data_IF_778206226645
#
_entry.id   IF_778206226645
#
_cell.length_a   1.000
_cell.length_b   1.000
_cell.length_c   1.000
_cell.angle_alpha   90.00
_cell.angle_beta   90.00
_cell.angle_gamma   90.00
#
_symmetry.space_group_name_H-M   'P 1'
#
loop_
_entity.id
_entity.type
_entity.pdbx_description
1 polymer ?
#
# COMPACT_ATOMS: atom_id res chain seq x y z
N UNK A 1 -33.38 25.62 -9.98
CA UNK A 1 -31.68 25.86 -9.45
C UNK A 1 -31.28 24.66 -9.11
N UNK A 2 -29.82 24.77 -9.31
CA UNK A 2 -28.81 23.43 -9.12
C UNK A 2 -28.84 23.58 -7.42
N UNK A 3 -28.27 22.39 -6.84
CA UNK A 3 -27.73 22.65 -5.57
C UNK A 3 -26.30 23.11 -5.68
N UNK A 4 -26.17 23.94 -4.10
CA UNK A 4 -25.00 24.37 -3.87
C UNK A 4 -25.51 24.38 -1.98
N UNK A 5 -23.76 23.57 -1.20
CA UNK A 5 -23.57 23.65 -0.16
C UNK A 5 -23.84 25.52 0.54
N UNK A 6 -24.97 25.05 1.73
CA UNK A 6 -25.25 26.48 2.20
C UNK A 6 -24.25 26.47 3.77
N UNK A 7 -23.03 25.62 4.24
CA UNK A 7 -22.02 25.85 4.68
C UNK A 7 -20.74 24.99 4.53
N UNK A 8 -20.36 25.66 3.49
CA UNK A 8 -18.40 25.00 2.28
C UNK A 8 -17.82 25.44 3.78
N UNK A 9 -17.79 26.31 4.48
CA UNK A 9 -16.89 26.53 5.67
C UNK A 9 -16.70 25.25 6.43
N UNK A 10 -17.56 24.99 7.47
CA UNK A 10 -17.63 23.82 8.35
C UNK A 10 -17.33 22.43 7.01
N UNK A 11 -17.25 22.52 6.04
CA UNK A 11 -16.62 21.39 4.74
C UNK A 11 -15.07 21.63 4.73
N UNK A 12 -14.83 22.19 5.04
CA UNK A 12 -13.38 22.76 4.71
C UNK A 12 -12.07 21.74 5.57
N UNK A 13 -12.32 21.13 6.40
CA UNK A 13 -11.58 20.10 7.27
C UNK A 13 -12.36 18.83 6.08
N UNK A 14 -11.56 18.10 5.22
CA UNK A 14 -12.09 17.24 4.70
C UNK A 14 -11.11 15.97 5.43
N UNK A 15 -9.74 16.17 5.81
CA UNK A 15 -9.41 15.02 6.71
C UNK A 15 -9.84 14.91 8.25
N UNK A 16 -10.11 13.78 8.60
CA UNK A 16 -10.94 14.26 10.22
C UNK A 16 -10.61 12.66 10.82
N UNK A 17 -9.09 13.02 11.47
CA UNK A 17 -8.66 11.66 12.32
C UNK A 17 -9.58 12.04 13.71
N UNK A 18 -9.74 10.40 14.60
CA UNK A 18 -10.42 10.34 15.37
C UNK A 18 -10.01 9.36 16.12
N UNK A 19 -9.69 9.08 17.72
CA UNK A 19 -9.10 8.09 18.31
C UNK A 19 -10.94 7.11 18.68
N UNK A 20 -10.46 5.17 18.62
CA UNK A 20 -11.49 4.38 18.58
C UNK A 20 -12.33 5.16 20.04
N UNK A 21 -13.40 4.77 19.72
CA UNK A 21 -14.78 4.64 20.47
C UNK A 21 -15.25 6.30 20.77
N UNK A 22 -14.72 7.55 19.94
CA UNK A 22 -15.01 8.43 19.79
C UNK A 22 -16.11 8.96 18.81
N UNK A 23 -16.57 10.15 18.23
CA UNK A 23 -17.64 10.40 17.64
C UNK A 23 -17.34 11.50 16.92
N UNK A 24 -17.85 11.13 15.81
CA UNK A 24 -17.84 12.61 14.64
C UNK A 24 -18.89 12.40 13.86
N UNK A 25 -19.31 13.87 13.63
CA UNK A 25 -20.47 14.40 13.05
C UNK A 25 -19.91 15.20 11.36
N UNK A 26 -20.45 14.57 10.22
CA UNK A 26 -20.01 15.18 9.36
C UNK A 26 -21.18 15.79 8.51
N UNK A 27 -20.81 17.21 8.06
CA UNK A 27 -21.86 18.07 7.83
C UNK A 27 -22.16 18.13 6.47
N UNK A 28 -23.18 18.06 6.07
CA UNK A 28 -23.30 18.34 4.32
C UNK A 28 -24.56 18.96 3.33
N UNK A 29 -24.70 20.35 4.66
CA UNK A 29 -26.24 20.98 4.01
C UNK A 29 -26.12 21.63 2.99
N UNK A 30 -26.85 21.24 1.71
CA UNK A 30 -26.92 22.27 0.67
C UNK A 30 -28.69 22.78 0.42
N UNK A 31 -28.55 23.74 -0.50
CA UNK A 31 -29.91 24.09 -0.89
C UNK A 31 -30.06 24.06 -2.23
N UNK A 32 -31.37 24.30 -2.85
CA UNK A 32 -31.51 23.87 -4.40
C UNK A 32 -33.31 23.95 -4.76
N UNK A 33 -33.57 24.20 -5.65
CA UNK A 33 -34.80 24.27 -6.04
C UNK A 33 -35.20 23.62 -7.42
N UNK A 34 -36.10 22.43 -7.01
CA UNK A 34 -36.28 21.49 -6.32
C UNK A 34 -35.36 21.26 -5.02
N UNK A 35 -36.16 21.15 -3.79
CA UNK A 35 -35.32 20.60 -2.80
C UNK A 35 -34.25 19.14 -3.01
N UNK A 36 -33.13 20.13 -2.68
CA UNK A 36 -32.32 17.84 -3.11
C UNK A 36 -32.30 17.05 -2.28
N UNK A 37 -32.36 15.78 -2.82
CA UNK A 37 -31.97 14.77 -1.83
C UNK A 37 -30.30 14.65 -1.65
N UNK A 38 -30.42 13.87 -0.70
CA UNK A 38 -29.11 13.61 0.13
C UNK A 38 -28.78 12.21 0.37
N UNK A 39 -27.35 11.01 -0.44
CA UNK A 39 -26.95 10.07 0.16
C UNK A 39 -25.39 10.14 0.39
N UNK A 40 -25.41 9.28 1.58
CA UNK A 40 -24.21 8.92 1.90
C UNK A 40 -23.77 8.01 1.26
N UNK A 41 -22.23 8.18 1.19
CA UNK A 41 -21.51 6.88 0.49
C UNK A 41 -19.87 6.51 1.94
N UNK A 42 -19.70 5.38 1.93
CA UNK A 42 -18.60 5.37 2.62
C UNK A 42 -18.04 4.32 1.13
N UNK A 43 -16.24 4.81 0.87
CA UNK A 43 -15.96 3.70 -0.43
C UNK A 43 -16.47 3.75 -1.52
N UNK A 44 -17.23 4.61 -1.94
CA UNK A 44 -18.20 4.88 -3.11
C UNK A 44 -19.82 3.74 -2.88
N UNK A 45 -19.72 3.31 -2.14
CA UNK A 45 -21.13 2.13 -1.32
C UNK A 45 -22.12 2.81 -0.39
N UNK A 46 -23.66 3.07 -0.72
CA UNK A 46 -24.35 3.44 -0.08
C UNK A 46 -24.03 2.98 1.53
N UNK A 47 -24.50 4.04 2.63
CA UNK A 47 -24.12 3.51 3.67
C UNK A 47 -26.26 3.19 4.19
N UNK A 48 -26.00 2.47 5.06
CA UNK A 48 -27.44 1.83 5.02
C UNK A 48 -28.43 3.21 5.35
N UNK A 49 -29.55 3.33 5.14
CA UNK A 49 -30.87 4.41 5.77
C UNK A 49 -30.86 4.48 7.21
N UNK A 50 -30.34 3.23 8.28
CA UNK A 50 -30.58 3.75 9.39
C UNK A 50 -29.23 4.49 10.18
N UNK A 51 -28.17 4.30 9.20
CA UNK A 51 -26.64 5.30 9.45
C UNK A 51 -26.89 6.51 8.87
N UNK A 52 -27.87 6.78 7.52
CA UNK A 52 -28.09 8.30 7.46
C UNK A 52 -29.53 8.65 7.60
N UNK A 53 -29.87 8.29 8.47
CA UNK A 53 -31.53 8.51 8.44
C UNK A 53 -31.93 9.22 9.81
N UNK A 54 -32.72 10.05 9.75
CA UNK A 54 -33.04 10.66 11.04
C UNK A 54 -34.13 10.43 11.24
N UNK A 55 -34.90 11.04 12.73
CA UNK A 55 -35.95 10.87 13.43
C UNK A 55 -37.26 10.98 11.89
N UNK A 56 -38.02 9.78 12.18
CA UNK A 56 -39.34 9.82 11.39
C UNK A 56 -38.95 9.60 9.80
N UNK A 57 -37.50 9.11 9.20
CA UNK A 57 -37.11 8.51 7.98
C UNK A 57 -36.87 9.47 7.05
N UNK A 58 -36.71 10.44 7.58
CA UNK A 58 -35.85 11.53 6.68
C UNK A 58 -33.98 11.44 6.54
N UNK A 59 -33.38 11.18 5.93
CA UNK A 59 -32.42 11.59 5.40
C UNK A 59 -31.40 13.21 5.68
N UNK A 60 -30.64 12.28 6.59
CA UNK A 60 -30.26 13.81 7.32
C UNK A 60 -29.02 14.45 6.67
N UNK A 61 -29.13 15.78 6.32
CA UNK A 61 -27.63 15.96 6.09
C UNK A 61 -26.58 16.28 7.14
N UNK A 62 -26.49 15.61 8.05
CA UNK A 62 -25.32 15.34 8.69
C UNK A 62 -25.55 14.18 9.10
N UNK A 63 -23.88 13.18 8.82
CA UNK A 63 -23.88 11.82 9.34
C UNK A 63 -23.30 11.86 10.40
N UNK A 64 -23.73 11.06 11.20
CA UNK A 64 -23.20 10.94 12.99
C UNK A 64 -22.33 9.38 12.77
N UNK A 65 -21.42 9.80 13.03
CA UNK A 65 -20.67 8.45 13.35
C UNK A 65 -20.62 8.69 14.90
N UNK A 66 -20.71 7.29 15.70
CA UNK A 66 -20.91 7.22 16.99
C UNK A 66 -20.11 5.78 17.25
N UNK A 67 -19.32 5.70 18.53
CA UNK A 67 -18.95 4.96 19.11
C UNK A 67 -17.65 4.21 17.94
N UNK A 68 -16.68 4.81 17.47
CA UNK A 68 -15.92 4.71 16.30
C UNK A 68 -14.93 3.39 16.25
N UNK A 69 -15.01 2.34 15.48
CA UNK A 69 -14.52 1.71 15.15
C UNK A 69 -13.37 1.15 14.31
N UNK A 70 -11.91 0.97 13.90
CA UNK A 70 -11.33 0.46 13.05
C UNK A 70 -11.59 0.26 11.63
N UNK A 71 -12.51 -0.53 11.51
CA UNK A 71 -13.13 -0.27 10.34
C UNK A 71 -14.33 0.88 9.56
N UNK A 72 -14.57 1.76 10.13
CA UNK A 72 -15.45 2.63 10.08
C UNK A 72 -14.14 3.74 9.24
N UNK A 73 -12.74 3.61 9.03
CA UNK A 73 -12.07 4.53 8.36
C UNK A 73 -12.37 4.47 6.89
N UNK A 74 -12.32 5.44 6.03
CA UNK A 74 -12.85 5.72 4.71
C UNK A 74 -13.29 6.68 4.83
N UNK A 75 -13.52 7.13 3.36
CA UNK A 75 -14.05 8.02 1.81
C UNK A 75 -15.59 8.20 2.77
N UNK A 76 -16.13 9.15 3.22
CA UNK A 76 -17.28 9.43 3.14
C UNK A 76 -17.79 10.43 2.53
N UNK A 77 -18.36 10.20 1.30
CA UNK A 77 -18.85 10.96 0.17
C UNK A 77 -20.37 12.07 0.77
N UNK A 78 -20.60 12.68 0.53
CA UNK A 78 -21.84 13.29 0.54
C UNK A 78 -22.25 13.65 -1.34
N UNK A 79 -23.30 12.53 -1.40
CA UNK A 79 -24.15 13.00 -2.86
C UNK A 79 -25.24 13.80 -3.43
N UNK A 80 -25.29 14.63 -3.45
CA UNK A 80 -26.81 16.23 -2.86
C UNK A 80 -27.29 16.00 -4.63
N UNK A 81 -28.16 16.07 -4.99
CA UNK A 81 -28.74 16.08 -6.24
C UNK A 81 -30.56 16.34 -6.33
N UNK A 82 -30.79 17.01 -7.24
CA UNK A 82 -31.71 17.43 -7.86
C UNK A 82 -32.35 17.35 -9.39
N UNK A 83 -33.57 17.71 -9.55
CA UNK A 83 -33.80 17.46 -11.55
C UNK A 83 -32.84 18.92 -11.69
N UNK A 84 -32.35 19.58 -11.47
CA UNK A 84 -31.70 20.40 -11.99
C UNK A 84 -30.30 20.25 -11.93
N UNK A 85 -29.52 19.22 -11.12
CA UNK A 85 -28.03 19.07 -11.28
C UNK A 85 -27.81 18.08 -9.67
N UNK A 86 -26.38 18.19 -9.64
CA UNK A 86 -25.94 17.35 -8.58
C UNK A 86 -24.37 18.19 -7.91
N UNK A 87 -24.10 18.09 -6.38
CA UNK A 87 -23.05 18.00 -6.25
C UNK A 87 -22.34 16.83 -5.05
N UNK A 88 -21.20 17.46 -5.08
CA UNK A 88 -20.66 16.46 -4.07
C UNK A 88 -20.00 16.58 -3.03
N UNK A 89 -19.42 16.19 -1.90
CA UNK A 89 -18.21 16.32 -0.96
C UNK A 89 -17.52 15.02 -0.26
N UNK A 90 -16.34 15.37 -0.20
CA UNK A 90 -15.88 13.63 0.43
C UNK A 90 -14.72 14.30 1.36
N UNK A 91 -15.22 13.34 2.63
CA UNK A 91 -14.61 13.61 3.69
C UNK A 91 -13.68 12.31 4.27
N UNK A 92 -12.32 12.54 4.39
CA UNK A 92 -11.52 11.01 4.67
C UNK A 92 -11.63 11.34 6.43
N UNK A 93 -11.82 10.42 7.11
CA UNK A 93 -12.15 9.80 7.71
C UNK A 93 -10.77 8.66 8.36
N UNK A 94 -10.21 8.91 9.57
CA UNK A 94 -9.24 8.18 9.63
C UNK A 94 -9.64 7.84 11.47
N UNK A 95 -9.84 6.46 11.47
CA UNK A 95 -9.79 6.42 13.03
C UNK A 95 -8.97 5.83 13.98
N UNK A 96 -7.97 6.49 14.68
CA UNK A 96 -7.03 6.49 15.57
C UNK A 96 -6.82 5.19 16.66
N UNK A 97 -6.18 4.36 16.60
CA UNK A 97 -6.01 3.43 17.92
C UNK A 97 -5.21 3.67 18.75
N UNK A 98 -5.62 4.02 20.15
CA UNK A 98 -4.80 4.89 21.27
C UNK A 98 -3.52 3.14 21.56
N UNK A 99 -2.01 3.67 21.53
CA UNK A 99 -1.47 2.87 22.42
C UNK A 99 -0.15 3.63 23.35
N UNK A 100 0.05 3.01 23.89
CA UNK A 100 1.36 3.57 25.18
C UNK A 100 2.42 2.96 24.94
N UNK A 101 2.62 1.81 23.74
CA UNK A 101 3.91 1.60 23.73
C UNK A 101 4.60 1.54 21.60
N UNK A 102 6.08 1.82 22.04
CA UNK A 102 6.49 1.79 20.93
C UNK A 102 6.06 0.32 20.19
N UNK A 103 6.22 0.10 18.81
CA UNK A 103 6.23 -1.75 17.92
C UNK A 103 7.21 -2.17 18.81
N UNK A 104 7.62 -3.62 18.51
CA UNK A 104 8.85 -3.92 19.48
C UNK A 104 8.93 -5.40 18.39
N UNK A 105 10.35 -5.49 17.58
CA UNK A 105 10.98 -6.35 16.67
C UNK A 105 11.00 -7.83 17.41
N UNK A 106 9.89 -8.75 17.54
CA UNK A 106 10.19 -9.51 17.61
C UNK A 106 10.62 -10.66 16.75
N UNK A 107 11.65 -11.73 17.07
CA UNK A 107 12.48 -12.91 16.49
C UNK A 107 13.60 -12.49 16.42
N UNK A 108 14.10 -13.46 15.28
CA UNK A 108 15.82 -13.26 14.81
C UNK A 108 15.48 -12.73 13.36
N UNK A 109 14.55 -11.79 13.04
CA UNK A 109 14.56 -11.38 11.89
C UNK A 109 14.29 -10.14 11.44
N UNK A 110 15.22 -9.50 10.51
CA UNK A 110 15.58 -10.01 9.52
C UNK A 110 16.73 -10.34 10.09
N UNK A 111 17.37 -11.56 9.65
CA UNK A 111 18.62 -12.55 9.57
C UNK A 111 19.53 -12.09 8.04
N UNK A 112 20.91 -12.14 8.18
CA UNK A 112 21.73 -12.54 7.05
C UNK A 112 21.40 -12.96 6.38
N UNK A 113 21.64 -13.07 5.30
CA UNK A 113 21.35 -14.29 4.03
C UNK A 113 22.03 -13.99 3.02
N UNK A 114 22.16 -15.15 2.69
CA UNK A 114 23.22 -15.41 1.06
C UNK A 114 22.16 -16.18 0.20
N UNK A 115 22.36 -15.56 -0.88
CA UNK A 115 21.78 -16.11 -2.25
C UNK A 115 22.39 -16.21 -3.82
N UNK A 116 22.40 -17.02 -4.51
CA UNK A 116 23.49 -17.00 -5.63
C UNK A 116 22.80 -16.19 -6.84
N UNK A 117 23.81 -15.42 -7.58
CA UNK A 117 23.37 -14.73 -8.73
C UNK A 117 21.88 -14.99 -9.31
N UNK A 118 21.18 -14.74 -9.57
CA UNK A 118 19.82 -14.90 -10.31
C UNK A 118 18.93 -15.11 -9.74
N UNK A 119 19.33 -15.89 -8.22
CA UNK A 119 18.58 -16.38 -7.54
C UNK A 119 17.39 -15.80 -7.07
N UNK A 120 16.17 -16.02 -5.87
CA UNK A 120 15.53 -15.36 -5.35
C UNK A 120 15.34 -15.94 -4.22
N UNK A 121 15.24 -15.13 -2.79
CA UNK A 121 15.41 -14.96 -1.41
C UNK A 121 14.13 -13.78 -0.89
N UNK A 122 14.05 -14.37 0.30
CA UNK A 122 13.53 -12.98 1.02
C UNK A 122 13.91 -12.85 2.33
N UNK A 123 13.76 -11.42 3.30
CA UNK A 123 13.51 -10.93 4.49
C UNK A 123 12.29 -11.26 5.27
N UNK A 124 12.14 -11.56 6.24
CA UNK A 124 10.98 -11.66 7.18
C UNK A 124 11.41 -10.57 8.24
N UNK A 125 10.02 -9.64 8.84
CA UNK A 125 9.98 -8.60 9.64
C UNK A 125 8.46 -9.21 10.61
N UNK A 126 9.11 -9.51 11.91
CA UNK A 126 7.75 -9.53 12.76
C UNK A 126 7.96 -8.69 14.13
N UNK A 127 6.78 -8.12 13.91
CA UNK A 127 6.50 -6.82 14.41
C UNK A 127 5.50 -7.02 15.94
N UNK A 128 5.58 -7.66 16.81
CA UNK A 128 4.39 -7.23 17.93
C UNK A 128 4.22 -5.90 18.41
N UNK A 129 2.45 -5.50 18.42
CA UNK A 129 2.68 -4.42 18.31
C UNK A 129 0.78 -4.21 18.59
N UNK A 130 0.05 -3.47 19.90
CA UNK A 130 -1.18 -3.55 20.56
C UNK A 130 -1.67 -2.80 18.91
N UNK A 131 -1.62 -2.06 18.27
CA UNK A 131 -2.73 -1.51 17.32
C UNK A 131 -1.48 -2.07 15.79
N UNK A 132 -2.26 -1.82 14.68
CA UNK A 132 -1.46 -2.17 13.28
C UNK A 132 -0.58 -0.98 13.15
N UNK A 133 0.86 -1.79 13.35
CA UNK A 133 1.88 -1.19 12.77
C UNK A 133 2.13 -0.91 11.10
N UNK A 134 2.82 0.72 10.78
CA UNK A 134 3.37 1.13 9.67
C UNK A 134 4.83 -0.55 9.67
N UNK A 135 4.76 -1.01 8.72
CA UNK A 135 6.20 -1.68 8.25
C UNK A 135 6.70 -1.72 7.17
N UNK A 136 8.05 -0.97 7.21
CA UNK A 136 8.46 -0.50 6.25
C UNK A 136 10.20 -0.80 6.10
N UNK A 137 10.62 -1.26 4.91
CA UNK A 137 11.91 -1.96 4.32
C UNK A 137 12.45 -1.08 3.94
N UNK A 138 13.90 -0.85 4.29
CA UNK A 138 14.99 0.33 3.66
C UNK A 138 15.84 -0.66 3.20
N UNK A 139 16.75 0.10 2.37
CA UNK A 139 18.12 -0.21 1.46
C UNK A 139 19.11 0.42 1.93
N UNK A 140 20.06 0.21 2.42
CA UNK A 140 21.34 1.33 2.87
C UNK A 140 21.98 1.66 1.02
N UNK A 141 22.03 2.56 0.67
CA UNK A 141 22.90 3.48 -0.57
C UNK A 141 24.41 3.10 -0.44
N UNK A 142 25.24 2.28 -0.69
CA UNK A 142 26.86 2.25 -0.78
C UNK A 142 27.20 3.77 -1.49
N UNK A 143 28.18 3.93 -1.10
CA UNK A 143 29.04 5.51 -1.20
C UNK A 143 29.39 5.36 -3.17
N UNK A 144 28.72 6.07 -3.94
CA UNK A 144 28.96 6.32 -5.33
C UNK A 144 27.79 5.21 -6.15
N UNK A 145 26.64 5.21 -5.16
CA UNK A 145 25.43 4.35 -6.29
C UNK A 145 24.51 5.61 -6.30
N UNK A 146 24.89 5.64 -7.64
CA UNK A 146 23.60 6.82 -8.43
C UNK A 146 22.26 5.95 -8.61
N UNK A 147 21.81 4.96 -8.62
CA UNK A 147 20.62 4.58 -9.36
C UNK A 147 19.22 5.01 -8.78
N UNK A 148 19.38 5.70 -7.18
CA UNK A 148 18.30 5.93 -6.87
C UNK A 148 18.19 7.39 -7.06
N UNK A 149 16.80 8.03 -7.74
CA UNK A 149 16.43 9.22 -7.57
C UNK A 149 16.30 10.09 -6.47
N UNK A 150 15.35 9.26 -5.49
CA UNK A 150 14.76 9.63 -4.23
C UNK A 150 15.67 8.61 -2.90
N UNK A 151 16.25 9.12 -2.17
CA UNK A 151 16.80 8.83 -0.69
C UNK A 151 16.53 9.34 0.40
N UNK A 152 16.53 9.11 1.39
CA UNK A 152 16.59 9.70 2.98
C UNK A 152 17.64 9.87 3.78
N UNK A 153 17.96 10.69 4.19
CA UNK A 153 19.52 11.09 4.67
C UNK A 153 19.10 10.86 6.05
N UNK A 154 20.08 9.83 7.02
CA UNK A 154 19.85 9.69 8.45
C UNK A 154 21.51 10.04 8.38
N UNK A 155 21.53 10.33 9.35
CA UNK A 155 23.43 10.91 10.09
C UNK A 155 24.31 10.89 8.84
N UNK A 156 25.18 9.94 8.90
CA UNK A 156 26.16 10.02 7.61
C UNK A 156 25.90 8.75 6.39
N UNK A 157 24.35 8.84 6.27
CA UNK A 157 23.94 7.36 5.68
C UNK A 157 22.66 7.68 4.77
N UNK A 158 22.86 6.88 3.68
CA UNK A 158 21.44 7.47 2.83
C UNK A 158 20.94 6.01 2.31
N UNK A 159 19.53 6.06 2.62
CA UNK A 159 18.78 5.26 2.46
C UNK A 159 17.45 4.96 1.25
N UNK A 160 17.46 4.34 0.66
CA UNK A 160 16.08 4.05 -0.58
C UNK A 160 15.08 3.06 0.08
N UNK A 161 14.07 3.94 0.16
CA UNK A 161 12.46 3.16 1.23
C UNK A 161 12.35 2.30 -0.43
N UNK A 162 11.90 1.13 0.19
CA UNK A 162 11.63 -0.18 -0.87
C UNK A 162 10.13 -0.13 -0.33
N UNK A 163 9.68 -0.66 -1.31
CA UNK A 163 7.92 -1.12 -1.53
C UNK A 163 7.85 -2.24 -0.33
N UNK A 164 7.05 -1.65 0.84
CA UNK A 164 6.45 -2.65 1.33
C UNK A 164 5.41 -3.28 0.57
N UNK A 165 5.24 -5.11 0.72
CA UNK A 165 4.07 -5.42 0.59
C UNK A 165 2.74 -5.95 1.29
N UNK A 166 2.42 -7.24 1.46
CA UNK A 166 1.28 -7.13 2.32
C UNK A 166 2.06 -7.39 3.63
N UNK A 167 0.34 -6.52 4.74
CA UNK A 167 1.24 -6.99 6.47
C UNK A 167 -0.06 -8.03 7.07
N UNK A 168 0.80 -9.37 7.26
CA UNK A 168 -0.26 -10.00 7.78
C UNK A 168 -0.11 -9.89 9.04
N UNK A 169 -1.24 -9.40 9.68
CA UNK A 169 -1.48 -9.42 11.27
C UNK A 169 -1.89 -11.12 11.72
N UNK A 170 -1.20 -11.75 12.85
CA UNK A 170 -1.01 -13.30 13.66
C UNK A 170 -1.88 -13.08 14.57
N UNK A 171 -2.19 -14.34 14.86
CA UNK A 171 -2.98 -14.53 16.17
C UNK A 171 -2.27 -14.34 17.33
N UNK A 172 -0.97 -14.58 17.53
CA UNK A 172 -0.14 -13.39 18.48
C UNK A 172 -0.24 -12.44 18.68
N UNK A 173 -0.88 -11.86 18.28
CA UNK A 173 -1.00 -10.41 18.14
C UNK A 173 0.52 -9.62 17.64
N UNK A 174 0.97 -10.23 16.53
CA UNK A 174 1.94 -9.85 16.13
C UNK A 174 1.89 -9.51 14.57
N UNK A 175 3.00 -8.47 14.16
CA UNK A 175 2.30 -8.35 11.98
C UNK A 175 3.60 -9.18 11.39
N UNK A 176 3.58 -10.05 10.60
CA UNK A 176 4.64 -10.27 9.49
C UNK A 176 4.75 -9.51 8.15
N UNK A 177 5.55 -9.12 8.01
CA UNK A 177 5.88 -8.27 6.43
C UNK A 177 7.41 -9.44 5.70
N UNK A 178 6.96 -9.39 4.32
CA UNK A 178 8.31 -9.98 3.46
C UNK A 178 8.11 -9.19 2.37
N UNK A 179 9.68 -8.96 2.76
CA UNK A 179 10.57 -8.62 1.03
C UNK A 179 11.11 -9.62 1.00
N UNK A 180 10.60 -9.95 -0.73
CA UNK A 180 10.69 -10.58 -1.89
C UNK A 180 12.43 -9.79 -2.52
N UNK A 181 13.36 -10.33 -3.16
CA UNK A 181 14.38 -10.26 -3.33
C UNK A 181 14.19 -11.11 -4.89
N UNK A 182 14.16 -10.42 -5.89
CA UNK A 182 13.71 -11.84 -7.30
C UNK A 182 15.18 -11.08 -8.47
N UNK A 183 15.31 -12.43 -8.84
CA UNK A 183 16.72 -12.07 -9.60
C UNK A 183 17.59 -11.04 -8.96
N UNK A 184 18.68 -11.91 -8.24
CA UNK A 184 19.54 -11.05 -7.12
C UNK A 184 20.36 -10.88 -8.36
N UNK A 185 21.32 -9.65 -7.87
CA UNK A 185 22.09 -8.97 -8.54
C UNK A 185 23.23 -8.85 -7.91
N UNK A 186 24.63 -8.45 -7.81
CA UNK A 186 25.67 -7.72 -7.46
C UNK A 186 24.87 -6.59 -6.29
N UNK A 187 24.46 -5.18 -6.82
CA UNK A 187 24.09 -4.03 -6.98
C UNK A 187 22.84 -4.36 -5.35
N UNK A 188 22.12 -5.88 -5.73
CA UNK A 188 21.39 -5.98 -4.61
C UNK A 188 22.09 -5.94 -3.31
N UNK A 189 23.18 -6.94 -3.18
CA UNK A 189 23.93 -6.84 -2.21
C UNK A 189 23.74 -5.49 -0.92
N UNK A 190 23.82 -5.50 0.29
CA UNK A 190 24.41 -4.69 1.21
C UNK A 190 23.31 -4.93 2.30
N UNK A 191 22.66 -3.73 3.11
CA UNK A 191 22.39 -3.47 4.57
C UNK A 191 20.74 -3.31 4.04
N UNK A 192 19.57 -4.25 4.62
CA UNK A 192 18.65 -4.02 4.68
C UNK A 192 18.10 -4.05 6.22
N UNK A 193 17.18 -2.61 6.35
CA UNK A 193 16.95 -2.39 7.76
C UNK A 193 14.54 -2.73 7.25
N UNK A 194 14.36 -3.61 8.26
CA UNK A 194 12.74 -3.85 8.72
C UNK A 194 12.88 -2.48 10.25
N UNK A 195 11.93 -1.45 9.77
CA UNK A 195 11.46 -0.81 10.76
C UNK A 195 9.91 -0.61 10.93
N UNK A 196 9.72 -0.96 12.33
CA UNK A 196 7.66 -0.82 12.57
C UNK A 196 7.81 0.47 13.48
N UNK A 197 7.10 0.91 12.89
CA UNK A 197 6.48 2.08 13.43
C UNK A 197 4.67 2.06 14.10
N UNK A 198 4.75 2.81 14.77
CA UNK A 198 3.28 3.24 15.34
C UNK A 198 3.51 4.86 16.14
N UNK A 199 2.28 5.62 16.40
CA UNK A 199 2.26 6.52 16.65
C UNK A 199 2.78 6.91 18.01
N UNK A 200 3.60 5.95 19.04
CA UNK A 200 4.45 6.27 20.17
C UNK A 200 6.16 5.86 19.54
N UNK A 201 6.26 5.90 18.25
CA UNK A 201 7.61 6.25 17.64
C UNK A 201 7.86 4.66 17.43
N UNK A 202 9.31 4.19 16.55
CA UNK A 202 9.09 2.93 16.00
C UNK A 202 10.99 2.12 16.61
N UNK A 203 10.64 0.89 16.00
CA UNK A 203 11.96 0.07 16.55
C UNK A 203 12.18 -0.51 15.09
N UNK A 204 13.56 -0.62 15.24
CA UNK A 204 14.21 -1.41 13.90
C UNK A 204 14.96 -2.63 13.86
N UNK A 205 15.55 -3.29 12.85
CA UNK A 205 16.37 -4.13 12.97
C UNK A 205 16.84 -4.18 11.45
N UNK A 206 17.91 -4.53 11.46
CA UNK A 206 18.90 -4.90 10.09
C UNK A 206 19.46 -6.18 10.02
N UNK A 207 19.59 -6.57 8.90
CA UNK A 207 20.48 -7.59 7.87
C UNK A 207 21.28 -7.41 6.73
N UNK A 208 22.30 -8.26 6.43
CA UNK A 208 22.89 -7.97 4.97
C UNK A 208 22.82 -9.00 4.10
N UNK A 209 22.62 -8.98 3.19
CA UNK A 209 22.39 -9.38 1.99
C UNK A 209 23.66 -9.55 1.34
N UNK A 210 24.36 -11.08 1.15
CA UNK A 210 25.32 -10.90 0.57
C UNK A 210 24.62 -12.25 -1.17
N UNK A 211 25.24 -11.53 -1.88
CA UNK A 211 25.06 -11.92 -3.71
C UNK A 211 26.09 -13.34 -3.63
N UNK A 212 25.96 -14.22 -3.86
CA UNK A 212 27.25 -14.87 -4.75
C UNK A 212 27.40 -14.46 -6.02
N UNK A 213 28.61 -14.76 -6.44
CA UNK A 213 29.09 -14.10 -7.93
C UNK A 213 28.99 -15.37 -9.41
N UNK A 214 28.05 -14.79 -10.55
CA UNK A 214 27.36 -15.89 -11.68
C UNK A 214 28.62 -16.79 -11.77
N UNK A 215 28.95 -18.39 -11.84
CA UNK A 215 30.06 -19.15 -11.39
C UNK A 215 29.58 -19.29 -13.11
N UNK A 216 29.53 -18.97 -14.43
CA UNK A 216 30.21 -18.96 -15.57
C UNK A 216 31.32 -20.17 -15.32
N UNK A 217 30.55 -21.32 -15.44
CA UNK A 217 31.67 -22.03 -16.53
C UNK A 217 32.32 -21.45 -17.29
N UNK A 218 33.73 -21.41 -17.26
CA UNK A 218 34.71 -20.94 -18.22
C UNK A 218 34.65 -22.06 -18.94
N UNK A 219 34.10 -22.09 -20.53
CA UNK A 219 34.41 -22.68 -21.48
C UNK A 219 35.63 -23.04 -21.58
N UNK A 220 36.54 -23.36 -20.96
CA UNK A 220 37.56 -24.15 -21.99
C UNK A 220 37.32 -24.94 -23.45
N UNK A 221 37.39 -23.63 -24.17
CA UNK A 221 37.73 -24.36 -25.74
C UNK A 221 38.22 -25.29 -25.73
N UNK A 222 38.23 -26.36 -25.85
CA UNK A 222 38.85 -28.17 -26.25
C UNK A 222 38.95 -27.44 -27.66
N UNK A 223 40.18 -27.48 -27.59
CA UNK A 223 40.67 -27.55 -29.38
C UNK A 223 40.33 -28.28 -30.50
N UNK A 224 39.14 -28.60 -31.01
CA UNK A 224 38.61 -29.20 -31.89
C UNK A 224 39.52 -30.01 -32.73
N UNK A 225 39.99 -30.86 -32.44
CA UNK A 225 40.82 -31.89 -33.40
C UNK A 225 39.94 -32.36 -35.04
N UNK A 226 40.40 -31.54 -36.05
CA UNK A 226 39.80 -31.02 -37.29
C UNK A 226 40.60 -32.57 -37.90
N UNK A 227 39.71 -33.65 -37.79
CA UNK A 227 39.89 -34.96 -38.72
C UNK A 227 39.70 -34.59 -40.30
N UNK A 228 40.38 -34.97 -41.07
CA UNK A 228 40.80 -34.89 -42.05
C UNK A 228 39.65 -35.81 -42.82
N UNK A 229 38.34 -35.52 -43.96
CA UNK A 229 37.56 -36.11 -44.28
C UNK A 229 38.02 -37.22 -44.85
N UNK A 230 37.51 -38.18 -44.91
CA UNK A 230 37.28 -39.58 -45.94
C UNK A 230 35.64 -39.45 -46.50
N UNK A 231 36.27 -39.64 -47.33
CA UNK A 231 34.47 -39.35 -48.97
C UNK A 231 33.57 -40.71 -48.39
N UNK A 232 31.75 -40.18 -48.36
CA UNK A 232 31.20 -41.05 -48.53
C UNK A 232 31.32 -41.39 -50.05
N UNK A 233 30.02 -43.17 -50.80
CA UNK A 233 29.82 -43.71 -50.05
C UNK A 233 29.84 -45.16 -49.81
N UNK A 234 29.16 -46.03 -49.15
CA UNK A 234 29.43 -47.30 -49.14
C UNK A 234 28.11 -47.65 -49.16
N UNK A 235 26.80 -47.80 -49.70
CA UNK A 235 25.63 -47.87 -49.64
C UNK A 235 25.55 -49.86 -49.28
N UNK A 236 25.28 -50.47 -48.14
CA UNK A 236 24.92 -51.58 -48.19
C UNK A 236 23.53 -51.65 -47.72
N UNK A 237 22.52 -52.38 -48.10
CA UNK A 237 21.10 -52.74 -47.86
C UNK A 237 20.49 -52.94 -46.73
N UNK A 238 19.82 -52.76 -46.27
CA UNK A 238 19.27 -53.15 -45.07
C UNK A 238 18.54 -54.04 -45.40
N UNK A 239 18.50 -55.84 -44.44
CA UNK A 239 17.35 -56.23 -44.42
C UNK A 239 16.57 -56.03 -43.68
N UNK A 240 15.35 -55.97 -44.47
CA UNK A 240 13.89 -55.70 -43.82
C UNK A 240 13.28 -56.78 -42.72
N UNK A 241 13.97 -56.97 -41.71
CA UNK A 241 13.74 -57.74 -40.79
C UNK A 241 12.74 -57.43 -39.55
N UNK A 242 13.48 -55.54 -39.09
CA UNK A 242 12.99 -55.21 -37.94
C UNK A 242 11.58 -54.21 -37.94
N UNK A 243 11.31 -53.94 -39.03
CA UNK A 243 10.13 -52.88 -39.09
C UNK A 243 8.87 -53.65 -39.37
N UNK A 244 8.65 -55.05 -39.33
CA UNK A 244 7.34 -56.16 -39.13
C UNK A 244 6.83 -55.72 -37.68
N UNK A 245 8.21 -56.00 -36.12
CA UNK A 245 7.88 -56.26 -35.11
C UNK A 245 7.04 -55.12 -34.32
N UNK A 246 7.36 -53.96 -34.85
CA UNK A 246 6.71 -52.51 -34.10
C UNK A 246 5.45 -52.27 -34.78
N UNK A 247 5.23 -52.70 -35.77
CA UNK A 247 3.78 -52.19 -36.28
C UNK A 247 2.88 -53.15 -36.50
N UNK A 248 3.17 -54.29 -35.63
CA UNK A 248 1.87 -54.75 -34.35
C UNK A 248 1.53 -54.50 -33.19
N UNK A 249 2.64 -53.85 -32.38
CA UNK A 249 2.45 -53.20 -30.89
C UNK A 249 1.69 -52.18 -31.27
N UNK A 250 1.44 -51.23 -32.48
CA UNK A 250 1.31 -49.84 -32.54
C UNK A 250 -0.68 -50.47 -32.60
N UNK A 251 -0.77 -51.31 -33.12
CA UNK A 251 -2.34 -51.63 -33.95
C UNK A 251 -3.09 -52.22 -32.31
N UNK A 252 -2.24 -52.48 -31.60
CA UNK A 252 -3.62 -53.32 -30.48
C UNK A 252 -3.11 -52.08 -29.18
N UNK A 253 -2.62 -50.95 -29.43
CA UNK A 253 -2.85 -49.79 -28.34
C UNK A 253 -3.97 -48.86 -28.62
N UNK A 254 -4.47 -49.09 -29.79
CA UNK A 254 -5.60 -47.98 -30.41
C UNK A 254 -6.52 -48.06 -30.14
N UNK A 255 -6.71 -49.85 -29.75
CA UNK A 255 -8.16 -49.88 -29.82
C UNK A 255 -8.67 -50.27 -28.71
N UNK A 256 -8.08 -49.98 -27.31
CA UNK A 256 -8.43 -49.82 -26.10
C UNK A 256 -9.47 -48.96 -25.35
N UNK A 257 -9.11 -47.80 -26.19
CA UNK A 257 -9.52 -46.50 -25.50
C UNK A 257 -10.44 -45.47 -26.35
N UNK A 258 -12.18 -45.83 -27.05
CA UNK A 258 -12.84 -45.23 -26.71
C UNK A 258 -14.33 -46.42 -26.68
N UNK A 259 -14.88 -46.18 -25.52
CA UNK A 259 -15.70 -46.10 -25.42
C UNK A 259 -16.82 -44.56 -24.49
N UNK A 260 -17.67 -44.08 -25.24
CA UNK A 260 -18.18 -42.76 -24.92
C UNK A 260 -19.08 -42.98 -24.13
N UNK A 261 -19.98 -41.76 -22.88
CA UNK A 261 -21.27 -41.45 -23.46
C UNK A 261 -22.21 -40.55 -22.41
N UNK A 262 -23.05 -40.01 -22.25
CA UNK A 262 -23.30 -38.29 -22.71
C UNK A 262 -23.98 -37.59 -21.73
N UNK A 263 -24.29 -36.26 -21.95
CA UNK A 263 -25.68 -35.20 -22.07
C UNK A 263 -25.57 -33.73 -22.14
N UNK A 264 -26.20 -33.58 -23.09
CA UNK A 264 -26.38 -31.96 -23.51
C UNK A 264 -27.88 -32.12 -23.52
N UNK A 265 -29.10 -31.00 -23.54
CA UNK A 265 -28.42 -29.61 -24.73
C UNK A 265 -29.01 -28.52 -23.46
N UNK A 266 -29.18 -27.34 -24.11
CA UNK A 266 -28.91 -26.53 -25.42
C UNK A 266 -28.96 -25.33 -25.55
N UNK A 267 -28.39 -24.51 -27.16
CA UNK A 267 -28.89 -23.34 -27.43
C UNK A 267 -28.78 -22.26 -27.04
N UNK A 268 -27.92 -20.69 -27.42
CA UNK A 268 -28.03 -20.08 -28.65
C UNK A 268 -27.26 -19.37 -29.29
N UNK A 269 -27.03 -19.54 -30.52
CA UNK A 269 -26.68 -18.38 -31.68
C UNK A 269 -25.72 -16.87 -31.16
N UNK A 270 -25.03 -16.68 -31.70
CA UNK A 270 -24.21 -15.91 -32.80
C UNK A 270 -24.81 -14.64 -33.02
N UNK A 271 -24.25 -13.65 -33.68
CA UNK A 271 -23.32 -13.15 -34.14
C UNK A 271 -22.32 -11.71 -33.76
N UNK A 272 -21.31 -11.14 -33.93
CA UNK A 272 -20.57 -10.14 -33.57
C UNK A 272 -21.35 -8.89 -34.12
N UNK A 273 -20.08 -8.09 -33.77
CA UNK A 273 -20.30 -6.64 -34.41
C UNK A 273 -20.23 -5.05 -33.03
N UNK A 274 -18.72 -4.73 -32.53
CA UNK A 274 -18.58 -3.26 -33.26
C UNK A 274 -17.19 -2.75 -32.66
N UNK A 275 -16.51 -2.11 -33.74
CA UNK A 275 -15.32 -0.98 -33.70
C UNK A 275 -15.37 -0.30 -32.29
N UNK A 276 -14.24 0.01 -31.96
CA UNK A 276 -13.37 1.04 -31.07
C UNK A 276 -12.82 1.67 -31.41
N UNK A 277 -13.22 3.56 -31.79
CA UNK A 277 -12.49 4.57 -32.15
C UNK A 277 -11.47 4.35 -31.27
N UNK A 278 -10.15 4.61 -31.96
CA UNK A 278 -8.83 5.54 -31.19
C UNK A 278 -9.43 6.97 -31.18
N UNK A 279 -8.95 7.47 -30.23
CA UNK A 279 -8.86 9.24 -30.05
C UNK A 279 -7.84 9.55 -29.22
N UNK A 280 -6.78 9.54 -29.44
CA UNK A 280 -6.03 11.13 -29.89
C UNK A 280 -5.52 11.72 -28.55
N UNK A 281 -4.03 11.98 -28.85
CA UNK A 281 -3.18 12.85 -28.18
C UNK A 281 -3.21 14.04 -28.40
N UNK A 282 -3.31 14.98 -27.23
CA UNK A 282 -2.82 16.52 -27.40
C UNK A 282 -2.16 16.80 -25.93
N UNK A 283 -1.60 17.78 -26.56
CA UNK A 283 -0.30 18.17 -25.63
C UNK A 283 -0.56 20.19 -25.37
N UNK A 284 -0.86 20.42 -24.15
CA UNK A 284 0.15 21.90 -24.06
C UNK A 284 -0.98 22.81 -24.20
N UNK A 285 -1.16 23.44 -22.69
CA UNK A 285 -1.79 24.89 -23.21
C UNK A 285 -1.61 26.04 -21.82
N UNK A 286 -0.87 26.41 -21.50
CA UNK A 286 -0.16 27.08 -19.46
C UNK A 286 -0.90 28.25 -19.73
N UNK A 287 -1.42 28.75 -18.70
CA UNK A 287 -2.09 29.62 -18.24
C UNK A 287 -2.15 29.89 -16.30
N UNK A 288 -0.97 30.30 -15.73
CA UNK A 288 -1.43 30.79 -14.48
C UNK A 288 -2.20 31.92 -14.18
N UNK A 289 -2.70 32.27 -13.36
CA UNK A 289 -2.76 33.27 -12.47
C UNK A 289 -2.14 33.20 -11.42
N UNK A 290 -1.66 34.04 -10.85
CA UNK A 290 -1.46 34.74 -9.39
C UNK A 290 -2.10 34.31 -7.79
N UNK A 291 -1.21 33.86 -7.46
CA UNK A 291 -1.42 33.83 -5.79
C UNK A 291 -1.28 35.17 -4.75
N UNK A 292 -2.47 35.79 -4.38
CA UNK A 292 -2.82 36.53 -3.63
C UNK A 292 -1.86 35.83 -2.04
N UNK A 293 -1.62 36.35 -1.17
CA UNK A 293 -1.08 36.12 0.03
C UNK A 293 -1.79 36.22 1.60
N UNK A 294 -2.35 35.59 1.24
CA UNK A 294 -3.70 35.41 2.90
C UNK A 294 -3.02 33.95 3.89
N UNK A 295 -2.90 35.14 4.60
CA UNK A 295 -2.63 34.59 6.34
C UNK A 295 -3.05 33.40 6.82
N UNK A 296 -2.97 32.24 6.45
CA UNK A 296 -3.74 31.33 7.69
C UNK A 296 -3.05 30.15 7.71
N UNK A 297 -1.89 29.78 8.66
CA UNK A 297 -1.33 28.87 9.13
C UNK A 297 -2.43 28.14 9.78
N UNK A 298 -2.84 27.16 9.11
CA UNK A 298 -4.04 26.00 9.85
C UNK A 298 -2.74 24.90 10.42
N UNK A 299 -2.76 25.32 11.96
CA UNK A 299 -2.45 24.45 12.66
C UNK A 299 -2.98 22.91 12.89
N UNK A 300 -2.03 22.21 12.30
CA UNK A 300 -2.98 20.96 12.61
C UNK A 300 -2.98 20.28 13.77
N UNK A 301 -4.39 20.17 13.98
CA UNK A 301 -4.30 19.25 15.39
C UNK A 301 -3.03 17.96 15.75
N UNK A 302 -2.75 17.44 17.11
CA UNK A 302 -2.05 16.49 17.26
C UNK A 302 -2.48 15.60 16.28
N UNK A 303 -3.51 14.79 16.70
CA UNK A 303 -4.09 14.16 15.63
C UNK A 303 -4.28 13.76 14.34
N UNK A 304 -4.48 14.68 14.28
CA UNK A 304 -4.41 15.17 12.21
C UNK A 304 -2.86 14.68 11.46
N UNK A 305 -1.99 15.54 12.57
CA UNK A 305 -0.22 15.42 12.35
C UNK A 305 0.14 14.21 12.26
N UNK A 306 -0.48 13.00 13.56
CA UNK A 306 0.02 11.95 13.35
C UNK A 306 -0.52 10.97 12.07
N UNK A 307 -1.82 11.86 11.88
CA UNK A 307 -2.14 10.70 10.62
C UNK A 307 -1.09 10.87 9.44
N UNK A 308 -1.03 12.79 9.23
CA UNK A 308 -0.45 13.07 8.15
C UNK A 308 1.12 11.94 8.58
N UNK A 309 1.58 12.10 9.17
CA UNK A 309 3.01 11.56 9.49
C UNK A 309 2.86 9.55 8.88
N UNK A 310 1.82 8.84 9.06
CA UNK A 310 1.64 7.66 8.71
C UNK A 310 1.36 7.73 7.49
N UNK A 311 0.21 8.51 6.83
CA UNK A 311 0.39 8.34 5.67
C UNK A 311 1.54 8.78 4.51
N UNK A 312 2.95 10.06 5.40
CA UNK A 312 4.08 10.17 4.05
C UNK A 312 4.58 8.71 4.50
N UNK A 313 4.93 8.09 5.57
CA UNK A 313 5.57 6.76 5.85
C UNK A 313 4.65 5.42 4.99
N UNK A 314 3.48 6.01 4.61
CA UNK A 314 2.67 4.49 3.98
C UNK A 314 2.69 4.89 2.53
N UNK A 315 3.19 5.89 1.84
CA UNK A 315 2.80 6.33 0.43
C UNK A 315 4.14 6.21 -0.21
N UNK A 316 5.61 6.10 0.11
CA UNK A 316 6.41 5.89 -0.44
C UNK A 316 6.64 6.41 -1.91
N UNK A 317 6.34 7.48 -1.45
CA UNK A 317 6.14 8.40 -3.28
C UNK A 317 5.99 9.77 -2.77
N UNK A 318 7.24 10.52 -3.90
CA UNK A 318 7.89 12.07 -3.99
C UNK A 318 6.59 12.60 -4.21
N UNK A 319 7.24 13.96 -3.21
CA UNK A 319 6.56 15.63 -3.24
C UNK A 319 6.72 16.29 -2.11
N UNK A 320 7.75 17.04 -2.32
CA UNK A 320 8.37 17.84 -1.77
C UNK A 320 9.18 17.67 -0.28
N UNK A 321 10.54 18.17 -0.70
CA UNK A 321 11.54 18.27 0.67
C UNK A 321 10.64 18.44 1.75
N UNK A 322 11.09 17.84 2.80
CA UNK A 322 10.84 18.91 4.31
C UNK A 322 12.15 19.40 4.40
N UNK A 323 11.76 20.78 4.52
CA UNK A 323 12.52 21.53 5.46
C UNK A 323 12.70 21.31 7.01
N UNK A 324 13.93 21.06 7.29
CA UNK A 324 14.27 20.25 8.73
C UNK A 324 13.59 21.47 9.71
N UNK A 325 12.42 21.07 10.40
CA UNK A 325 12.60 22.03 11.04
C UNK A 325 13.46 21.50 12.50
N UNK A 326 14.28 22.60 12.87
CA UNK A 326 15.34 21.87 14.19
C UNK A 326 14.46 21.27 15.20
N UNK A 327 15.36 20.47 16.10
CA UNK A 327 15.03 19.85 17.83
C UNK A 327 13.40 21.14 18.38
N UNK A 328 12.37 19.80 18.65
CA UNK A 328 11.87 19.82 19.70
C UNK A 328 12.77 19.96 21.23
N UNK A 329 12.84 20.91 21.49
CA UNK A 329 13.01 20.97 22.80
C UNK A 329 11.82 20.80 23.62
N UNK A 330 11.81 19.68 24.52
CA UNK A 330 10.55 19.23 25.25
C UNK A 330 10.87 20.26 26.77
N UNK A 331 10.29 21.40 27.16
CA UNK A 331 10.72 21.69 28.48
C UNK A 331 9.46 20.84 29.25
N UNK A 332 9.31 20.64 30.51
CA UNK A 332 8.75 19.75 31.22
C UNK A 332 8.38 20.58 32.28
N UNK A 333 7.16 21.82 32.38
CA UNK A 333 6.97 22.11 33.61
C UNK A 333 6.18 21.57 34.90
N UNK A 334 6.42 20.90 35.92
CA UNK A 334 5.51 20.45 37.03
C UNK A 334 5.21 21.93 37.66
N UNK A 335 4.04 21.09 37.82
CA UNK A 335 3.03 22.47 38.70
C UNK A 335 2.63 21.21 40.21
N UNK A 336 3.14 22.33 41.49
CA UNK A 336 1.70 21.31 42.52
C UNK A 336 1.03 22.20 43.11
N UNK A 337 -0.06 21.54 43.43
CA UNK A 337 -1.28 22.48 44.10
C UNK A 337 -1.32 21.73 45.13
N UNK A 338 -1.62 22.26 46.37
CA UNK A 338 -1.97 21.94 47.87
C UNK A 338 -3.52 22.33 47.94
N UNK A 339 -4.47 21.22 48.19
CA UNK A 339 -5.97 21.72 48.65
C UNK A 339 -6.03 21.93 49.97
N UNK A 340 -6.82 22.66 50.51
CA UNK A 340 -7.11 22.69 51.83
C UNK A 340 -7.08 21.45 52.31
N UNK A 341 -7.42 20.59 52.08
CA UNK A 341 -7.67 19.12 53.01
C UNK A 341 -6.29 18.28 53.24
N UNK A 342 -5.41 18.62 52.53
CA UNK A 342 -3.86 18.57 53.18
C UNK A 342 -3.36 17.90 51.76
N UNK A 343 -4.10 17.37 50.77
CA UNK A 343 -3.73 16.52 49.47
C UNK A 343 -3.17 17.10 48.75
N UNK A 344 -1.68 17.21 47.63
CA UNK A 344 -0.85 17.96 47.26
C UNK A 344 -1.29 16.81 45.98
N UNK A 345 -1.63 17.27 44.66
CA UNK A 345 -1.56 17.13 43.67
C UNK A 345 -0.78 17.29 42.90
N UNK A 346 0.04 16.63 41.95
CA UNK A 346 0.96 17.31 41.03
C UNK A 346 0.86 17.04 39.11
N UNK A 347 0.92 18.23 38.91
CA UNK A 347 0.46 18.00 37.12
C UNK A 347 1.65 18.77 36.40
N UNK A 348 1.59 17.42 35.28
CA UNK A 348 3.11 18.06 34.50
C UNK A 348 2.21 18.25 33.61
N UNK A 349 2.93 19.70 32.64
CA UNK A 349 2.32 20.37 31.43
C UNK A 349 3.14 20.05 30.85
N UNK A 350 3.09 19.39 29.43
CA UNK A 350 3.83 19.68 28.41
C UNK A 350 3.78 20.73 27.63
N UNK A 351 4.49 21.79 27.21
CA UNK A 351 4.40 22.83 26.07
C UNK A 351 4.90 22.54 24.88
N UNK A 352 4.35 22.89 23.77
CA UNK A 352 5.42 22.50 22.70
C UNK A 352 5.11 24.01 22.13
N UNK A 353 6.03 24.67 21.77
CA UNK A 353 6.43 25.73 21.19
C UNK A 353 6.47 25.62 19.55
N UNK A 354 5.61 26.34 19.04
CA UNK A 354 5.88 26.08 17.77
C UNK A 354 6.56 26.71 16.71
#
# INVERSE_FOLDING_TARGET
>A
VRPRFTQPSKMRKRVIARPVGSSVRLKCTASGNPRPDIVWLKDNRPLPDETSGGEGGRKRWTLSLKNLTPEQSGRYTCHVSNRAGEINATYKVEVIQRTNSKPILTGTHPVNTTVDYGGTTSFQCKVRSDVKPVIQWLKRVEPGETKYNSTIEVGDHRFVVLPTGEVWSRPDGSYLNKLLITRAKEDDAGMYICLGANTMGYSFRSAYLTVLPDVQPQGNSIPTATSPGLPWPVIIGIPAGVAFILGTAFLWFCHSKRTCSPSSPSSSALPAGQRLPAASRERAGAGLPAQTAGSDKDCLSYEEYVAHQQLLLAQGGTGLVPKVYPKIYTDIHTHTHSHVDGKVHQHQHIHYQC
#
